data_IF_581711266965
#
_entry.id   IF_581711266965
#
_cell.length_a   1.000
_cell.length_b   1.000
_cell.length_c   1.000
_cell.angle_alpha   90.00
_cell.angle_beta   90.00
_cell.angle_gamma   90.00
#
_symmetry.space_group_name_H-M   'P 1'
#
loop_
_entity.id
_entity.type
_entity.pdbx_description
1 polymer ?
#
# COMPACT_ATOMS: atom_id res chain seq x y z
N UNK A 1 -15.48 15.72 -7.80
CA UNK A 1 -15.12 15.55 -9.09
C UNK A 1 -14.30 14.08 -9.38
N UNK A 2 -14.68 12.89 -8.25
CA UNK A 2 -14.05 11.52 -7.94
C UNK A 2 -15.00 10.37 -8.06
N UNK A 3 -16.12 10.68 -8.64
CA UNK A 3 -17.30 10.05 -8.31
C UNK A 3 -17.87 9.44 -9.64
N UNK A 4 -16.79 9.46 -10.86
CA UNK A 4 -17.53 9.27 -12.35
C UNK A 4 -16.87 7.76 -12.82
N UNK A 5 -15.63 7.12 -12.02
CA UNK A 5 -15.13 5.95 -12.65
C UNK A 5 -15.10 4.84 -11.89
N UNK A 6 -16.24 3.92 -12.89
CA UNK A 6 -16.46 2.87 -12.06
C UNK A 6 -14.98 1.71 -12.07
N UNK A 7 -14.22 2.46 -11.20
CA UNK A 7 -13.26 2.11 -10.83
C UNK A 7 -13.17 0.42 -9.74
N UNK A 8 -13.16 -0.53 -10.20
CA UNK A 8 -12.76 -1.93 -9.37
C UNK A 8 -12.00 -1.24 -8.37
N UNK A 9 -12.97 -1.45 -7.13
CA UNK A 9 -12.04 -1.44 -5.17
C UNK A 9 -10.46 -1.33 -5.39
N UNK A 10 -9.85 -2.63 -6.06
CA UNK A 10 -8.51 -3.19 -6.46
C UNK A 10 -7.85 -1.75 -6.74
N UNK A 11 -8.52 -0.40 -7.43
CA UNK A 11 -7.78 0.38 -8.35
C UNK A 11 -7.70 1.38 -7.78
N UNK A 12 -8.67 2.01 -7.48
CA UNK A 12 -8.17 2.85 -5.65
C UNK A 12 -7.58 2.31 -4.78
N UNK A 13 -7.09 1.52 -4.34
CA UNK A 13 -6.24 1.20 -3.28
C UNK A 13 -4.99 1.34 -4.45
N UNK A 14 -4.48 0.94 -5.73
CA UNK A 14 -3.57 1.15 -6.26
C UNK A 14 -3.11 2.40 -6.35
N UNK A 15 -3.90 2.89 -6.43
CA UNK A 15 -3.96 4.76 -6.26
C UNK A 15 -3.09 5.53 -5.41
N UNK A 16 -3.72 4.65 -4.03
CA UNK A 16 -3.83 5.50 -2.78
C UNK A 16 -2.32 5.15 -2.30
N UNK A 17 -1.94 3.79 -2.51
CA UNK A 17 -0.89 2.99 -1.86
C UNK A 17 0.30 3.52 -2.89
N UNK A 18 -0.10 3.61 -3.95
CA UNK A 18 1.05 4.09 -5.20
C UNK A 18 1.50 5.82 -5.06
N UNK A 19 0.73 6.66 -4.51
CA UNK A 19 0.49 7.72 -4.36
C UNK A 19 1.41 8.17 -2.73
N UNK A 20 1.01 7.16 -2.13
CA UNK A 20 1.50 7.19 -0.49
C UNK A 20 3.18 7.07 -0.81
N UNK A 21 3.75 6.18 -1.99
CA UNK A 21 4.97 5.86 -2.05
C UNK A 21 5.78 6.40 -3.08
N UNK A 22 4.92 7.13 -3.80
CA UNK A 22 5.71 8.36 -4.72
C UNK A 22 6.01 9.32 -3.39
N UNK A 23 5.20 9.52 -2.70
CA UNK A 23 5.25 10.92 -2.17
C UNK A 23 6.66 10.87 -0.80
N UNK A 24 6.74 9.30 -0.30
CA UNK A 24 8.00 8.97 0.12
C UNK A 24 9.30 9.26 -1.03
N UNK A 25 8.83 8.63 -1.72
CA UNK A 25 10.30 8.82 -3.06
C UNK A 25 10.54 10.33 -3.26
N UNK A 26 9.21 11.29 -3.03
CA UNK A 26 9.88 12.59 -3.53
C UNK A 26 10.41 13.29 -2.40
N UNK A 27 10.14 12.74 -0.65
CA UNK A 27 10.48 13.54 0.04
C UNK A 27 11.92 12.74 0.75
N UNK A 28 12.53 11.74 -0.12
CA UNK A 28 13.40 11.29 -0.34
C UNK A 28 14.10 11.63 -1.33
N UNK A 29 14.06 12.17 -2.52
CA UNK A 29 14.60 13.02 -3.13
C UNK A 29 15.00 13.90 -3.13
N UNK A 30 13.75 15.10 -2.20
CA UNK A 30 13.99 16.05 -1.77
C UNK A 30 15.32 16.57 -0.38
N UNK A 31 15.37 14.87 0.30
CA UNK A 31 16.19 15.33 1.10
C UNK A 31 17.93 14.85 1.05
N UNK A 32 17.61 13.98 -0.57
CA UNK A 32 19.15 13.50 -0.48
C UNK A 32 19.58 14.70 -1.90
N UNK A 33 18.96 15.60 -2.85
CA UNK A 33 19.19 16.99 -3.58
C UNK A 33 19.36 17.72 -2.25
N UNK A 34 19.05 17.74 -1.29
CA UNK A 34 19.25 18.60 0.07
C UNK A 34 20.89 18.71 0.52
N UNK A 35 20.85 17.21 0.83
CA UNK A 35 22.05 17.49 1.34
C UNK A 35 23.54 17.63 -0.09
N UNK A 36 22.87 17.27 -1.09
CA UNK A 36 23.84 17.73 -2.68
C UNK A 36 24.28 19.72 -2.55
N UNK A 37 23.25 19.87 -2.02
CA UNK A 37 23.08 21.65 -1.76
C UNK A 37 24.61 22.22 -0.78
N UNK A 38 24.99 21.12 0.45
CA UNK A 38 26.07 20.95 1.27
C UNK A 38 27.44 21.22 0.46
N UNK A 39 27.45 20.35 -0.36
CA UNK A 39 28.42 20.28 -1.01
C UNK A 39 29.25 21.35 -1.62
N UNK A 40 27.98 22.02 -2.31
CA UNK A 40 28.28 23.22 -2.83
C UNK A 40 29.10 24.31 -1.89
N UNK A 41 28.18 24.69 -0.89
CA UNK A 41 29.13 25.47 -0.05
C UNK A 41 30.73 25.17 0.15
N UNK A 42 30.91 24.13 -0.01
CA UNK A 42 32.56 23.41 0.52
C UNK A 42 33.47 24.10 -0.34
N UNK A 43 33.19 24.30 -1.91
CA UNK A 43 33.86 24.90 -3.06
C UNK A 43 34.32 26.14 -2.69
N UNK A 44 33.12 26.86 -1.75
CA UNK A 44 32.89 27.58 -1.95
C UNK A 44 34.28 28.81 -0.72
N UNK A 45 33.76 27.72 0.35
CA UNK A 45 34.80 27.85 1.66
C UNK A 45 36.17 27.35 0.78
N UNK A 46 36.77 26.43 0.35
CA UNK A 46 37.99 26.14 0.01
C UNK A 46 38.63 27.75 -0.54
N UNK A 47 37.71 27.97 -1.94
CA UNK A 47 38.29 29.09 -2.43
C UNK A 47 38.33 30.25 -1.45
N UNK A 48 37.83 29.86 -0.30
CA UNK A 48 38.06 31.50 0.77
C UNK A 48 38.74 31.20 1.47
N UNK A 49 38.92 29.63 2.01
CA UNK A 49 39.98 29.35 2.85
C UNK A 49 41.59 29.03 1.93
N UNK A 50 41.79 29.12 0.77
CA UNK A 50 42.90 29.11 0.35
C UNK A 50 43.46 30.76 0.03
N UNK A 51 42.70 32.03 0.55
CA UNK A 51 43.19 32.93 0.86
C UNK A 51 43.69 33.50 2.27
N UNK A 52 43.18 32.85 2.65
CA UNK A 52 43.72 33.05 4.02
C UNK A 52 45.22 32.52 4.77
N UNK A 53 45.30 33.14 5.94
CA UNK A 53 47.28 32.91 6.10
C UNK A 53 47.13 31.41 6.90
N UNK A 54 48.64 30.54 6.79
CA UNK A 54 48.57 29.32 7.32
C UNK A 54 48.07 28.73 8.42
N UNK A 55 48.23 29.91 9.42
CA UNK A 55 47.86 29.70 10.52
C UNK A 55 46.22 29.36 10.77
N UNK A 56 45.72 29.67 10.07
CA UNK A 56 43.95 29.62 10.36
C UNK A 56 43.20 28.80 9.38
N UNK A 57 44.29 27.84 8.41
CA UNK A 57 43.13 27.16 7.42
C UNK A 57 43.22 25.58 8.47
N UNK A 58 44.32 25.77 9.45
CA UNK A 58 44.14 23.55 10.33
C UNK A 58 43.04 24.14 11.34
N UNK A 59 42.27 25.21 11.52
CA UNK A 59 40.89 24.99 11.90
C UNK A 59 39.91 25.04 11.09
N UNK A 60 39.66 25.52 9.99
CA UNK A 60 39.25 25.57 9.28
C UNK A 60 38.92 23.58 8.32
N UNK A 61 40.00 23.15 8.15
CA UNK A 61 39.84 22.20 8.12
C UNK A 61 39.77 20.89 9.03
N UNK A 62 39.71 20.71 9.94
CA UNK A 62 38.75 20.55 11.25
C UNK A 62 37.40 20.68 11.14
N UNK A 63 37.13 21.84 10.88
CA UNK A 63 35.74 21.92 10.99
C UNK A 63 35.01 21.54 9.73
N UNK A 64 35.88 21.08 8.67
CA UNK A 64 35.02 20.52 7.51
C UNK A 64 34.90 18.98 7.89
N UNK A 65 36.01 18.40 8.24
CA UNK A 65 35.80 17.08 8.61
C UNK A 65 34.92 16.68 9.39
N UNK A 66 34.83 17.27 10.53
CA UNK A 66 33.54 17.01 11.52
C UNK A 66 32.08 17.06 10.70
N UNK A 67 31.72 18.37 10.13
CA UNK A 67 30.38 18.41 9.04
C UNK A 67 30.39 17.24 8.38
N UNK A 68 31.27 16.55 7.45
CA UNK A 68 31.35 15.52 6.36
C UNK A 68 30.66 14.26 7.14
N UNK A 69 31.49 14.06 8.38
CA UNK A 69 30.91 13.19 9.38
C UNK A 69 29.94 12.96 9.49
N UNK A 70 29.11 14.26 9.86
CA UNK A 70 27.72 14.41 10.41
C UNK A 70 26.44 13.90 8.83
N UNK A 71 27.01 14.57 7.80
CA UNK A 71 26.35 14.69 6.34
C UNK A 71 26.24 12.82 5.93
N UNK A 72 27.11 12.30 6.19
CA UNK A 72 27.27 10.80 5.99
C UNK A 72 26.52 9.87 6.68
N UNK A 73 26.49 10.00 8.00
CA UNK A 73 25.50 9.28 9.05
C UNK A 73 24.06 9.94 8.57
N UNK A 74 23.36 11.04 8.58
CA UNK A 74 22.49 11.69 8.24
C UNK A 74 21.70 10.81 6.80
N UNK A 75 22.65 11.28 5.73
CA UNK A 75 22.67 10.46 4.22
C UNK A 75 21.83 8.67 4.63
N UNK A 76 22.72 8.07 4.98
CA UNK A 76 22.09 6.44 5.96
C UNK A 76 21.24 6.23 6.18
N UNK A 77 20.59 7.20 7.15
CA UNK A 77 19.54 7.37 8.16
C UNK A 77 18.32 7.52 7.17
N UNK A 78 18.31 8.39 6.54
CA UNK A 78 17.41 8.83 4.89
C UNK A 78 16.86 7.61 4.27
N UNK A 79 18.37 7.12 3.77
CA UNK A 79 18.11 6.03 3.01
C UNK A 79 17.45 4.90 3.31
N UNK A 80 17.87 4.83 4.72
CA UNK A 80 17.22 3.31 5.51
C UNK A 80 15.86 3.54 5.70
N UNK A 81 15.21 4.72 6.39
CA UNK A 81 14.24 4.73 6.39
C UNK A 81 12.99 4.83 5.32
N UNK A 82 13.56 5.19 4.77
CA UNK A 82 13.06 5.49 2.86
C UNK A 82 12.72 4.12 2.39
N UNK A 83 13.68 3.26 2.27
CA UNK A 83 13.69 1.89 2.27
C UNK A 83 12.45 1.50 2.90
N UNK A 84 12.92 1.12 4.14
CA UNK A 84 11.65 0.23 5.23
C UNK A 84 10.29 1.18 4.71
N UNK A 85 9.86 2.35 4.91
CA UNK A 85 8.50 3.00 4.61
C UNK A 85 8.19 2.22 3.14
N UNK A 86 8.77 2.45 1.96
CA UNK A 86 9.12 1.65 0.76
C UNK A 86 8.15 0.49 0.65
N UNK A 87 8.97 -0.66 1.42
CA UNK A 87 8.54 -1.63 1.85
C UNK A 87 7.68 -2.03 2.58
N UNK A 88 7.13 -1.50 3.89
CA UNK A 88 5.90 -1.22 4.59
C UNK A 88 4.50 -1.07 3.39
N UNK A 89 4.89 -0.12 2.93
CA UNK A 89 3.66 0.48 1.63
C UNK A 89 3.51 -0.83 1.03
N UNK A 90 4.63 -1.30 0.46
CA UNK A 90 4.10 -2.54 -0.72
C UNK A 90 3.66 -3.40 -0.07
N UNK A 91 4.47 -3.91 1.38
CA UNK A 91 3.41 -5.16 2.11
C UNK A 91 2.01 -4.84 2.47
N UNK A 92 2.16 -3.60 2.81
CA UNK A 92 0.53 -3.16 3.42
C UNK A 92 -0.33 -3.36 2.01
N UNK A 93 -0.20 -2.54 1.31
CA UNK A 93 -0.63 -2.84 0.03
C UNK A 93 -0.97 -4.60 -0.64
N UNK A 94 0.12 -5.25 -0.68
CA UNK A 94 0.03 -6.68 -0.94
C UNK A 94 -1.39 -7.64 0.02
N UNK A 95 -1.40 -7.39 1.01
CA UNK A 95 -1.56 -7.68 2.68
C UNK A 95 -2.98 -7.40 2.37
N UNK A 96 -3.56 -6.45 2.20
CA UNK A 96 -4.82 -5.67 2.26
C UNK A 96 -5.59 -6.11 1.16
N UNK A 97 -4.66 -6.30 -0.29
CA UNK A 97 -5.42 -6.99 -1.54
C UNK A 97 -5.83 -8.20 -1.27
N UNK A 98 -4.94 -8.99 -0.44
CA UNK A 98 -5.25 -10.63 -0.58
C UNK A 98 -6.82 -11.00 0.55
N UNK A 99 -6.04 -10.08 1.80
CA UNK A 99 -6.89 -10.12 3.03
C UNK A 99 -8.44 -10.01 2.37
N UNK A 100 -8.86 -8.70 1.63
CA UNK A 100 -9.83 -8.10 1.83
C UNK A 100 -10.82 -8.49 0.31
N UNK A 101 -9.47 -7.95 -0.83
CA UNK A 101 -10.36 -7.90 -2.17
C UNK A 101 -10.57 -9.28 -3.14
N UNK A 102 -10.11 -10.58 -2.43
CA UNK A 102 -10.08 -11.80 -2.64
C UNK A 102 -11.51 -12.20 -2.01
N UNK A 103 -11.74 -12.64 -1.01
CA UNK A 103 -12.57 -12.32 -0.35
C UNK A 103 -13.85 -11.83 -0.61
N UNK A 104 -14.18 -10.47 -1.17
CA UNK A 104 -15.44 -9.79 -1.39
C UNK A 104 -15.23 -10.24 -2.37
N UNK A 105 -14.78 -10.70 -3.71
CA UNK A 105 -15.11 -10.87 -5.36
C UNK A 105 -15.51 -11.95 -5.30
N UNK A 106 -15.66 -13.19 -4.47
CA UNK A 106 -16.06 -14.40 -4.06
C UNK A 106 -17.63 -14.38 -3.40
N UNK A 107 -17.29 -13.29 -2.53
CA UNK A 107 -19.18 -12.97 -1.78
C UNK A 107 -19.95 -12.80 -2.71
N UNK A 108 -19.26 -11.28 -3.79
CA UNK A 108 -20.36 -10.68 -5.29
C UNK A 108 -20.23 -12.41 -6.07
N UNK A 109 -19.25 -13.26 -6.14
CA UNK A 109 -19.89 -14.01 -7.36
C UNK A 109 -20.71 -15.27 -6.21
N UNK A 110 -21.07 -15.16 -5.46
CA UNK A 110 -22.24 -16.36 -4.52
C UNK A 110 -23.33 -15.36 -4.62
N UNK A 111 -23.55 -14.02 -4.66
CA UNK A 111 -24.69 -13.39 -4.74
C UNK A 111 -25.13 -13.15 -6.09
N UNK A 112 -24.35 -13.28 -7.04
CA UNK A 112 -24.84 -13.00 -8.42
C UNK A 112 -25.24 -14.31 -8.91
N UNK A 113 -24.64 -15.63 -8.40
CA UNK A 113 -25.28 -16.90 -8.68
C UNK A 113 -26.75 -17.29 -7.93
N UNK A 114 -26.54 -17.01 -7.09
CA UNK A 114 -28.13 -16.81 -6.02
C UNK A 114 -29.06 -16.03 -6.84
N UNK A 115 -28.67 -15.05 -7.09
CA UNK A 115 -29.51 -13.93 -8.18
C UNK A 115 -30.16 -14.40 -9.17
N UNK A 116 -28.97 -15.27 -9.97
CA UNK A 116 -29.21 -16.04 -11.23
C UNK A 116 -30.03 -17.14 -10.94
N UNK A 117 -30.85 -17.58 -9.89
CA UNK A 117 -31.22 -18.76 -9.40
C UNK A 117 -30.72 -20.32 -9.67
N UNK A 118 -29.71 -20.12 -9.72
CA UNK A 118 -28.66 -21.42 -9.96
C UNK A 118 -28.44 -21.98 -8.55
N UNK A 119 -28.95 -22.84 -8.08
CA UNK A 119 -29.01 -22.75 -6.32
C UNK A 119 -28.00 -24.61 -6.18
N UNK A 120 -27.53 -25.11 -7.52
CA UNK A 120 -26.60 -26.48 -7.56
C UNK A 120 -25.29 -26.15 -7.39
N UNK A 121 -25.11 -25.00 -6.82
CA UNK A 121 -23.41 -24.97 -6.47
C UNK A 121 -23.65 -25.15 -4.46
N UNK A 122 -22.93 -25.78 -4.10
CA UNK A 122 -22.41 -26.03 -2.85
C UNK A 122 -21.48 -25.11 -2.58
N UNK A 123 -21.76 -24.13 -1.54
CA UNK A 123 -20.31 -23.03 -1.36
C UNK A 123 -20.13 -23.42 -0.31
N UNK A 124 -18.84 -23.87 -0.21
CA UNK A 124 -18.06 -24.09 0.62
C UNK A 124 -16.85 -23.18 0.89
N UNK A 125 -16.74 -22.69 1.90
CA UNK A 125 -16.08 -21.21 2.23
C UNK A 125 -14.90 -22.16 3.44
N UNK A 126 -13.88 -21.88 2.89
CA UNK A 126 -12.51 -22.03 3.91
C UNK A 126 -11.78 -20.76 4.41
N UNK A 127 -12.62 -19.53 4.36
CA UNK A 127 -12.12 -18.47 4.61
C UNK A 127 -12.43 -18.18 6.27
N UNK A 128 -11.67 -17.98 7.21
CA UNK A 128 -11.46 -17.98 8.61
C UNK A 128 -11.69 -16.34 8.43
N UNK A 129 -12.41 -16.13 10.15
CA UNK A 129 -12.80 -14.45 10.52
C UNK A 129 -14.12 -13.81 9.88
N UNK A 130 -14.26 -12.41 10.08
CA UNK A 130 -15.67 -11.81 9.44
C UNK A 130 -16.22 -12.40 8.12
N UNK A 131 -15.55 -12.34 6.92
CA UNK A 131 -15.62 -12.88 5.40
C UNK A 131 -16.23 -13.77 5.78
N UNK A 132 -15.49 -15.09 6.58
CA UNK A 132 -16.27 -16.57 6.45
C UNK A 132 -17.63 -16.54 6.92
N UNK A 133 -17.61 -15.76 8.21
CA UNK A 133 -18.93 -15.72 8.57
C UNK A 133 -19.97 -14.76 8.07
N UNK A 134 -20.19 -13.99 6.93
CA UNK A 134 -20.60 -13.59 6.55
C UNK A 134 -20.81 -14.52 4.91
N UNK A 135 -19.90 -15.04 4.41
CA UNK A 135 -20.09 -15.92 3.24
C UNK A 135 -20.96 -17.23 3.96
N UNK A 136 -20.61 -17.71 5.10
CA UNK A 136 -21.37 -18.74 5.58
C UNK A 136 -23.10 -17.92 5.96
N UNK A 137 -23.09 -16.96 6.59
CA UNK A 137 -24.67 -16.63 6.22
C UNK A 137 -25.05 -16.38 5.34
N UNK A 138 -24.68 -15.82 4.09
CA UNK A 138 -25.36 -16.08 2.49
C UNK A 138 -25.78 -17.49 2.06
N UNK A 139 -24.78 -18.25 2.20
CA UNK A 139 -25.13 -19.78 2.26
C UNK A 139 -25.80 -20.30 3.07
N UNK A 140 -26.46 -20.20 4.01
CA UNK A 140 -27.44 -20.21 4.97
C UNK A 140 -28.87 -19.71 4.29
N UNK A 141 -28.63 -18.71 3.61
CA UNK A 141 -30.09 -18.18 3.06
C UNK A 141 -30.48 -18.86 2.19
N UNK A 142 -29.24 -18.98 1.30
CA UNK A 142 -29.50 -19.60 -0.21
C UNK A 142 -29.91 -21.38 0.31
N UNK A 143 -29.75 -22.19 1.31
CA UNK A 143 -30.69 -23.04 1.80
C UNK A 143 -32.28 -22.96 2.01
N UNK A 144 -32.27 -21.51 3.16
CA UNK A 144 -33.24 -21.23 3.23
C UNK A 144 -33.96 -21.24 2.34
N UNK A 145 -33.90 -20.74 0.78
CA UNK A 145 -34.68 -20.27 -0.37
C UNK A 145 -34.56 -21.80 -1.00
N UNK A 146 -33.63 -22.30 -1.16
CA UNK A 146 -33.72 -23.69 -1.96
C UNK A 146 -34.66 -24.19 -0.85
N UNK A 147 -35.00 -24.39 0.23
CA UNK A 147 -35.87 -25.22 1.07
C UNK A 147 -37.30 -24.62 0.92
N UNK A 148 -37.62 -23.45 0.76
CA UNK A 148 -38.97 -22.65 0.20
C UNK A 148 -40.03 -23.09 -1.49
N UNK A 149 -39.16 -23.41 -2.24
CA UNK A 149 -39.14 -23.53 -3.36
C UNK A 149 -39.39 -24.70 -3.92
N UNK A 150 -38.72 -25.86 -2.76
CA UNK A 150 -38.70 -27.18 -3.14
C UNK A 150 -40.15 -27.73 -3.54
N UNK A 151 -40.70 -27.51 -2.29
CA UNK A 151 -42.55 -27.56 -2.36
C UNK A 151 -43.09 -26.92 -3.60
N UNK A 152 -42.93 -25.71 -3.98
CA UNK A 152 -43.49 -25.18 -5.50
C UNK A 152 -43.41 -26.58 -6.47
N UNK A 153 -42.14 -26.71 -6.37
CA UNK A 153 -41.93 -28.04 -7.81
C UNK A 153 -42.49 -29.14 -7.61
N UNK A 154 -42.85 -29.59 -6.48
CA UNK A 154 -43.43 -30.83 -6.08
C UNK A 154 -45.09 -30.73 -6.56
N UNK A 155 -45.63 -29.22 -6.11
CA UNK A 155 -46.86 -29.50 -6.73
C UNK A 155 -47.36 -28.74 -8.38
N UNK A 156 -46.07 -28.36 -8.88
CA UNK A 156 -46.51 -28.09 -10.84
C UNK A 156 -45.89 -29.96 -11.19
N UNK A 157 -45.40 -31.07 -10.52
CA UNK A 157 -44.97 -31.81 -11.12
C UNK A 157 -46.45 -32.84 -10.77
N UNK A 158 -47.25 -32.98 -9.73
CA UNK A 158 -48.74 -33.74 -9.64
C UNK A 158 -49.92 -33.39 -10.24
N UNK A 159 -49.95 -31.93 -10.76
CA UNK A 159 -51.05 -31.35 -11.56
C UNK A 159 -51.06 -31.56 -13.33
#
# INVERSE_FOLDING_TARGET
MAERLGLRIGTRLVIVFGALALLVVAIMCVGLSGIGSVERDDQAVLSAASRLPAEQRIAVERTLGHAEAQLASTRAWLEGLGAVALVLSAVAFVSLRRGIVGPLNQAILIAETVAAGDLSQEFTTDLRGDFGRLLGALGTMEDTLTDLVEPVRNFVCEA
#
